data_IF_724440693289
#
_entry.id   IF_724440693289
#
_cell.length_a   1.000
_cell.length_b   1.000
_cell.length_c   1.000
_cell.angle_alpha   90.00
_cell.angle_beta   90.00
_cell.angle_gamma   90.00
#
_symmetry.space_group_name_H-M   'P 1'
#
loop_
_entity.id
_entity.type
_entity.pdbx_description
1 polymer ?
#
# COMPACT_ATOMS: atom_id res chain seq x y z
N UNK A 1 33.09 -14.92 -48.96
CA UNK A 1 31.72 -15.49 -48.45
C UNK A 1 30.85 -14.73 -47.72
N UNK A 2 30.13 -13.70 -48.12
CA UNK A 2 28.81 -12.52 -48.18
C UNK A 2 27.77 -13.51 -47.10
N UNK A 3 27.82 -13.20 -46.03
CA UNK A 3 26.72 -14.61 -45.10
C UNK A 3 25.06 -13.73 -44.99
N UNK A 4 24.52 -14.36 -45.37
CA UNK A 4 22.73 -14.04 -45.27
C UNK A 4 22.73 -13.16 -43.98
N UNK A 5 21.60 -11.78 -44.27
CA UNK A 5 21.42 -11.36 -43.44
C UNK A 5 20.62 -12.17 -42.11
N UNK A 6 20.76 -11.78 -41.06
CA UNK A 6 20.31 -12.41 -40.21
C UNK A 6 18.68 -11.62 -40.15
N UNK A 7 16.94 -12.81 -39.95
CA UNK A 7 16.18 -12.16 -39.59
C UNK A 7 15.56 -10.53 -38.75
N UNK A 8 17.19 -10.26 -37.85
CA UNK A 8 16.73 -8.79 -37.14
C UNK A 8 17.37 -7.89 -37.83
N UNK A 9 18.65 -8.19 -38.42
CA UNK A 9 19.39 -7.22 -39.78
C UNK A 9 18.09 -6.94 -41.18
N UNK A 10 17.17 -7.29 -41.32
CA UNK A 10 16.06 -7.81 -41.95
C UNK A 10 15.11 -7.06 -41.58
N UNK A 11 14.58 -6.95 -40.17
CA UNK A 11 13.63 -6.01 -39.38
C UNK A 11 13.99 -4.73 -39.14
N UNK A 12 15.70 -4.44 -38.52
CA UNK A 12 15.96 -3.28 -38.40
C UNK A 12 16.43 -2.41 -39.62
N UNK A 13 16.53 -2.56 -41.01
CA UNK A 13 16.20 -2.34 -42.11
C UNK A 13 15.12 -1.71 -42.34
N UNK A 14 13.93 -2.30 -42.34
CA UNK A 14 13.02 -2.57 -42.87
C UNK A 14 12.22 -1.28 -41.83
N UNK A 15 12.55 -0.95 -40.86
CA UNK A 15 11.80 -0.32 -39.60
C UNK A 15 13.08 1.16 -40.00
N UNK A 16 13.94 1.05 -40.50
CA UNK A 16 15.16 2.52 -40.75
C UNK A 16 13.93 3.00 -42.43
N UNK A 17 14.04 1.98 -43.08
CA UNK A 17 13.38 2.68 -43.99
C UNK A 17 12.19 2.84 -44.11
N UNK A 18 11.03 2.17 -43.40
CA UNK A 18 9.95 3.40 -42.96
C UNK A 18 9.59 4.08 -42.40
N UNK A 19 10.59 4.32 -41.82
CA UNK A 19 10.86 5.72 -40.66
C UNK A 19 11.05 6.83 -42.00
N UNK A 20 12.34 6.71 -42.58
CA UNK A 20 12.41 7.54 -43.67
C UNK A 20 11.33 8.07 -44.70
N UNK A 21 10.65 7.16 -45.36
CA UNK A 21 9.47 7.15 -45.53
C UNK A 21 8.61 7.96 -45.29
N UNK A 22 8.23 8.20 -44.20
CA UNK A 22 6.97 8.89 -43.23
C UNK A 22 7.32 9.76 -42.62
N UNK A 23 8.99 10.68 -42.88
CA UNK A 23 9.33 12.05 -42.72
C UNK A 23 9.27 11.51 -41.00
N UNK A 24 9.71 10.35 -40.37
CA UNK A 24 9.36 10.32 -39.03
C UNK A 24 11.05 9.97 -38.67
N UNK A 25 11.92 10.49 -39.25
CA UNK A 25 12.94 10.46 -39.00
C UNK A 25 13.99 11.06 -37.72
N UNK A 26 13.42 12.50 -37.67
CA UNK A 26 14.08 13.08 -36.55
C UNK A 26 13.12 13.32 -35.49
N UNK A 27 13.46 12.73 -34.50
CA UNK A 27 13.15 13.26 -33.31
C UNK A 27 13.39 14.85 -33.35
N UNK A 28 12.49 15.75 -32.75
CA UNK A 28 13.08 16.76 -32.67
C UNK A 28 14.02 17.16 -31.71
N UNK A 29 14.37 18.95 -31.07
CA UNK A 29 15.16 18.89 -30.21
C UNK A 29 15.66 18.22 -29.12
N UNK A 30 14.71 17.65 -28.52
CA UNK A 30 14.22 17.23 -27.22
C UNK A 30 14.58 15.40 -27.13
N UNK A 31 15.26 15.29 -28.54
CA UNK A 31 15.58 13.38 -28.41
C UNK A 31 15.71 12.77 -27.30
N UNK A 32 16.25 13.96 -26.83
CA UNK A 32 16.55 13.00 -25.13
C UNK A 32 15.55 13.15 -23.68
N UNK A 33 14.61 13.40 -24.43
CA UNK A 33 13.40 13.37 -23.63
C UNK A 33 12.44 12.25 -23.67
N UNK A 34 11.78 11.24 -23.07
CA UNK A 34 11.08 10.33 -22.56
C UNK A 34 9.72 10.51 -22.81
N UNK A 35 9.02 10.06 -23.74
CA UNK A 35 7.88 10.02 -23.94
C UNK A 35 7.02 10.08 -22.81
N UNK A 36 5.83 10.67 -22.61
CA UNK A 36 5.11 11.22 -21.06
C UNK A 36 5.57 12.03 -20.39
N UNK A 37 6.41 12.86 -20.74
CA UNK A 37 7.26 13.45 -19.28
C UNK A 37 6.54 14.83 -19.75
N UNK A 38 6.61 15.32 -18.42
CA UNK A 38 5.66 16.68 -17.86
C UNK A 38 6.27 17.67 -17.61
N UNK A 39 6.19 19.00 -18.00
CA UNK A 39 6.81 20.03 -17.47
C UNK A 39 6.96 20.12 -15.69
N UNK A 40 7.53 20.21 -15.17
CA UNK A 40 8.03 20.32 -13.55
C UNK A 40 6.87 21.36 -13.25
N UNK A 41 6.56 22.39 -13.97
CA UNK A 41 5.38 23.27 -13.60
C UNK A 41 4.32 22.99 -13.49
N UNK A 42 3.80 21.79 -14.42
CA UNK A 42 2.68 21.67 -15.08
C UNK A 42 2.23 20.36 -14.10
N UNK A 43 0.77 21.07 -13.95
CA UNK A 43 -0.36 20.37 -13.04
C UNK A 43 -0.47 18.70 -12.90
N UNK A 44 -0.17 17.89 -14.05
CA UNK A 44 0.23 16.56 -14.11
C UNK A 44 1.57 16.49 -13.57
N UNK A 45 2.55 17.10 -13.18
CA UNK A 45 4.01 16.84 -12.48
C UNK A 45 3.57 17.26 -10.96
N UNK A 46 2.53 17.92 -10.36
CA UNK A 46 2.64 18.07 -9.25
C UNK A 46 1.32 17.11 -8.34
N UNK A 47 2.01 16.24 -7.74
CA UNK A 47 1.36 14.65 -7.57
C UNK A 47 1.81 14.54 -5.87
N UNK A 48 2.14 15.09 -5.26
CA UNK A 48 2.81 15.41 -4.45
C UNK A 48 1.28 15.68 -3.10
N UNK A 49 1.75 14.67 -2.20
CA UNK A 49 0.70 14.62 -0.94
C UNK A 49 1.18 14.74 0.32
N UNK A 50 0.90 15.38 1.42
CA UNK A 50 1.80 14.78 2.86
C UNK A 50 1.39 13.65 3.04
N UNK A 51 2.37 12.95 3.64
CA UNK A 51 2.57 11.53 4.41
C UNK A 51 1.75 11.78 5.76
N UNK A 52 0.82 10.69 6.02
CA UNK A 52 0.33 10.73 7.15
C UNK A 52 -0.97 12.08 7.32
N UNK A 53 -0.59 12.86 8.39
CA UNK A 53 -0.87 14.31 8.49
C UNK A 53 0.47 15.39 8.41
N UNK A 54 1.18 14.90 7.35
CA UNK A 54 2.19 16.08 7.56
C UNK A 54 3.49 16.39 8.49
N UNK A 55 3.26 15.72 9.44
CA UNK A 55 3.55 15.95 10.30
C UNK A 55 4.99 13.92 10.43
N UNK A 56 6.32 14.89 11.20
CA UNK A 56 7.20 13.84 11.42
C UNK A 56 6.35 12.41 12.44
N UNK A 57 5.91 12.93 13.05
CA UNK A 57 5.49 11.81 14.01
C UNK A 57 4.24 10.83 13.73
N UNK A 58 3.81 11.94 12.94
CA UNK A 58 2.54 10.91 11.84
C UNK A 58 2.65 10.35 10.74
N UNK A 59 3.71 11.24 9.88
CA UNK A 59 4.34 10.59 9.06
C UNK A 59 5.13 8.84 8.98
N UNK A 60 5.76 9.12 10.35
CA UNK A 60 6.40 7.47 10.91
C UNK A 60 5.21 6.85 11.26
N UNK A 61 4.51 6.84 11.74
CA UNK A 61 3.18 6.26 12.15
C UNK A 61 2.66 5.55 11.22
N UNK A 62 2.46 6.29 9.92
CA UNK A 62 1.62 6.01 8.67
C UNK A 62 2.57 5.01 8.33
N UNK A 63 3.98 5.59 7.51
CA UNK A 63 4.74 4.48 7.36
C UNK A 63 5.17 3.09 8.02
N UNK A 64 5.09 3.17 8.79
CA UNK A 64 5.29 1.79 9.83
C UNK A 64 3.93 0.71 9.62
N UNK A 65 2.69 1.74 9.65
CA UNK A 65 1.16 0.99 9.57
C UNK A 65 1.27 0.39 7.84
N UNK A 66 1.82 1.24 7.07
CA UNK A 66 1.79 0.96 5.84
C UNK A 66 2.65 -0.63 5.16
N UNK A 67 4.28 -0.15 5.80
CA UNK A 67 5.22 -1.30 5.72
C UNK A 67 4.63 -2.45 6.72
N UNK A 68 4.28 -2.41 7.93
CA UNK A 68 3.56 -3.54 8.47
C UNK A 68 2.32 -4.14 7.42
N UNK A 69 1.37 -3.35 6.88
CA UNK A 69 0.12 -4.26 6.37
C UNK A 69 0.68 -4.97 4.57
N UNK A 70 1.77 -3.97 4.17
CA UNK A 70 2.07 -4.41 2.66
C UNK A 70 2.73 -5.80 3.09
N UNK A 71 3.75 -6.49 4.09
CA UNK A 71 4.82 -7.03 4.21
C UNK A 71 3.30 -8.32 5.17
N UNK A 72 2.68 -7.88 6.04
CA UNK A 72 1.42 -9.39 6.18
C UNK A 72 1.04 -9.68 5.32
N UNK A 73 0.25 -8.46 4.27
CA UNK A 73 -0.31 -9.14 2.73
C UNK A 73 0.68 -10.03 2.13
N UNK A 74 1.76 -9.13 1.79
CA UNK A 74 2.57 -10.28 0.57
C UNK A 74 3.25 -11.79 1.56
N UNK A 75 3.34 -11.76 2.70
CA UNK A 75 3.62 -13.61 3.25
C UNK A 75 2.44 -13.52 3.13
N UNK A 76 0.95 -13.69 3.56
CA UNK A 76 0.06 -14.11 3.10
C UNK A 76 -0.34 -14.93 1.74
N UNK A 77 -0.27 -14.25 0.78
CA UNK A 77 -0.01 -14.04 -0.54
C UNK A 77 0.88 -15.90 -0.48
N UNK A 78 2.22 -15.54 -0.15
CA UNK A 78 3.11 -16.55 -0.33
C UNK A 78 2.60 -17.68 0.21
N UNK A 79 2.05 -17.74 1.47
CA UNK A 79 1.62 -18.74 2.29
C UNK A 79 0.04 -19.65 1.57
N UNK A 80 0.10 -18.92 0.38
CA UNK A 80 -1.25 -19.28 -0.37
C UNK A 80 -0.45 -20.60 -1.45
N UNK A 81 0.81 -20.70 -1.23
CA UNK A 81 1.70 -21.35 -2.41
C UNK A 81 1.65 -20.61 -3.84
N UNK A 82 1.94 -18.81 -3.86
CA UNK A 82 2.13 -18.21 -4.64
C UNK A 82 3.83 -17.63 -4.14
N UNK A 83 4.20 -16.83 -5.57
CA UNK A 83 5.18 -16.00 -5.20
C UNK A 83 4.65 -15.37 -4.59
N UNK A 84 5.45 -14.06 -4.04
CA UNK A 84 5.27 -13.10 -3.40
C UNK A 84 4.79 -11.86 -3.91
N UNK A 85 4.13 -11.02 -4.02
CA UNK A 85 3.74 -10.41 -5.49
C UNK A 85 4.52 -8.72 -5.09
N UNK A 86 5.21 -8.24 -3.81
CA UNK A 86 5.95 -7.13 -3.90
C UNK A 86 7.27 -8.10 -4.14
N UNK A 87 7.90 -9.30 -2.97
CA UNK A 87 8.90 -10.11 -2.34
C UNK A 87 9.96 -9.06 -1.81
N UNK A 88 11.36 -9.42 -1.56
CA UNK A 88 12.13 -8.76 -0.65
C UNK A 88 12.47 -7.56 -1.41
N UNK A 89 12.89 -7.27 -2.70
CA UNK A 89 13.68 -6.33 -3.01
C UNK A 89 12.75 -5.22 -3.63
N UNK A 90 10.98 -5.71 -3.86
CA UNK A 90 10.54 -4.35 -3.68
C UNK A 90 9.81 -4.02 -2.12
N UNK A 91 10.22 -4.71 -1.46
CA UNK A 91 9.88 -3.90 0.29
C UNK A 91 11.09 -3.17 0.44
N UNK A 92 12.67 -3.75 0.05
CA UNK A 92 13.44 -2.95 0.36
C UNK A 92 13.68 -1.60 -0.08
N UNK A 93 13.01 -1.76 -1.95
CA UNK A 93 12.55 -0.28 -1.99
C UNK A 93 11.57 0.71 -1.58
N UNK A 94 10.59 0.23 -1.08
CA UNK A 94 9.64 0.83 -0.56
C UNK A 94 10.00 1.24 0.53
N UNK A 95 10.96 0.66 1.87
CA UNK A 95 12.04 1.29 2.57
C UNK A 95 12.81 2.25 2.68
N UNK A 96 13.60 2.16 1.53
CA UNK A 96 13.92 3.53 0.68
C UNK A 96 13.23 4.41 0.66
N UNK A 97 12.49 4.49 -0.39
CA UNK A 97 11.34 5.57 -0.88
C UNK A 97 10.83 6.16 0.29
N UNK A 98 10.34 5.33 1.38
CA UNK A 98 9.95 5.85 2.81
C UNK A 98 10.71 6.57 3.96
N UNK A 99 12.29 6.75 3.05
CA UNK A 99 13.34 7.23 4.67
C UNK A 99 13.70 6.37 5.28
N UNK A 100 13.49 5.05 5.15
CA UNK A 100 13.66 4.47 6.78
C UNK A 100 14.88 3.59 6.77
N UNK A 101 15.57 3.47 5.20
CA UNK A 101 16.92 3.37 5.45
C UNK A 101 17.92 4.35 5.24
N UNK A 102 17.92 5.64 5.45
CA UNK A 102 18.49 6.84 5.21
C UNK A 102 18.71 7.22 3.86
N UNK A 103 19.70 8.08 3.95
CA UNK A 103 20.14 8.37 2.56
C UNK A 103 18.70 8.91 1.25
N UNK A 104 17.73 9.14 1.73
CA UNK A 104 17.19 10.51 0.50
C UNK A 104 15.73 10.62 2.05
N UNK A 105 16.08 12.28 1.93
CA UNK A 105 15.49 12.83 2.39
C UNK A 105 13.21 13.13 2.07
N UNK A 106 12.83 12.81 2.49
CA UNK A 106 11.29 12.63 2.39
C UNK A 106 10.82 14.01 3.42
N UNK A 107 10.19 14.93 2.24
CA UNK A 107 9.63 15.72 3.01
C UNK A 107 8.04 15.57 3.26
N UNK A 108 7.72 15.29 4.89
CA UNK A 108 6.83 15.04 5.16
C UNK A 108 5.42 16.00 5.13
N UNK A 109 5.78 16.83 4.85
CA UNK A 109 4.60 18.36 4.90
C UNK A 109 4.43 18.27 3.33
N UNK A 110 5.02 18.28 2.67
CA UNK A 110 4.94 18.07 1.18
C UNK A 110 4.25 17.12 0.04
N UNK A 111 5.60 16.20 0.97
CA UNK A 111 5.20 14.78 0.34
C UNK A 111 6.11 14.43 -1.09
N UNK A 112 7.25 15.83 -0.72
CA UNK A 112 8.11 15.80 -1.94
C UNK A 112 9.28 14.66 -2.21
N UNK A 113 8.97 13.89 -3.35
CA UNK A 113 9.94 12.48 -3.24
C UNK A 113 10.28 12.40 -4.78
N UNK A 114 11.79 13.11 -4.98
CA UNK A 114 12.38 12.95 -6.48
C UNK A 114 13.66 12.45 -6.65
N UNK A 115 13.77 11.29 -5.87
CA UNK A 115 15.38 10.56 -5.77
C UNK A 115 15.42 10.03 -7.55
N UNK A 116 17.00 10.43 -7.81
CA UNK A 116 16.96 9.66 -8.93
C UNK A 116 16.90 8.03 -8.52
N UNK A 117 16.90 7.08 -9.73
CA UNK A 117 17.30 5.78 -9.77
C UNK A 117 18.89 5.00 -9.44
N UNK A 118 19.37 6.00 -9.48
CA UNK A 118 20.65 6.04 -8.97
C UNK A 118 21.02 5.88 -7.43
N UNK A 119 20.29 7.00 -6.79
CA UNK A 119 20.52 7.25 -5.35
C UNK A 119 19.62 6.46 -5.02
N UNK A 120 18.10 5.52 -5.66
CA UNK A 120 17.56 4.72 -5.18
C UNK A 120 18.20 3.35 -4.51
N UNK A 121 19.02 2.98 -5.97
CA UNK A 121 19.65 1.89 -6.28
C UNK A 121 20.85 1.32 -5.47
N UNK A 122 21.66 3.03 -5.08
CA UNK A 122 22.73 3.07 -3.81
C UNK A 122 22.40 2.37 -2.25
N UNK A 123 21.33 3.14 -1.97
CA UNK A 123 20.59 3.36 -0.94
C UNK A 123 19.71 1.96 -0.45
N UNK A 124 19.62 0.97 -1.13
CA UNK A 124 18.87 0.11 -1.27
C UNK A 124 19.72 -1.33 -1.13
N UNK A 125 21.12 -0.70 -1.96
CA UNK A 125 22.55 -1.66 -1.42
C UNK A 125 21.52 -2.38 -3.18
N UNK A 126 21.28 -2.54 -3.91
CA UNK A 126 20.62 -3.05 -5.33
C UNK A 126 20.82 -3.16 -6.35
N UNK A 127 21.04 -3.22 -7.57
CA UNK A 127 21.45 -2.97 -8.99
C UNK A 127 20.66 -2.29 -9.46
N UNK A 128 20.60 -1.14 -10.68
CA UNK A 128 19.53 -0.44 -11.50
C UNK A 128 18.57 -1.38 -11.45
N UNK A 129 18.86 -2.27 -12.06
CA UNK A 129 17.94 -3.28 -12.71
C UNK A 129 16.73 -3.88 -12.04
N UNK A 130 17.55 -4.21 -10.81
CA UNK A 130 16.36 -5.09 -9.86
C UNK A 130 15.96 -3.23 -9.25
N UNK A 131 15.99 -2.45 -9.21
CA UNK A 131 15.34 -1.41 -8.65
C UNK A 131 14.10 -0.88 -9.31
N UNK A 132 14.30 -0.72 -10.77
CA UNK A 132 13.72 -0.60 -11.99
C UNK A 132 12.42 -2.09 -11.61
N UNK A 133 13.00 -3.25 -11.90
CA UNK A 133 11.68 -4.36 -11.73
C UNK A 133 11.16 -4.18 -10.35
N UNK A 134 11.42 -3.49 -8.90
CA UNK A 134 10.68 -3.24 -7.98
C UNK A 134 10.00 -1.98 -8.28
N UNK A 135 10.08 -0.98 -8.50
CA UNK A 135 9.47 -0.04 -8.86
C UNK A 135 8.09 -0.56 -9.56
N UNK A 136 8.81 -1.37 -10.76
CA UNK A 136 7.15 -1.60 -11.80
C UNK A 136 6.50 -2.65 -11.25
N UNK A 137 6.66 -3.45 -10.13
CA UNK A 137 6.08 -3.87 -9.26
C UNK A 137 5.01 -2.94 -8.50
N UNK A 138 5.83 -2.03 -7.49
CA UNK A 138 4.87 -1.48 -6.68
C UNK A 138 3.70 -0.87 -7.44
N UNK A 139 3.95 -0.51 -8.76
CA UNK A 139 3.42 0.29 -9.59
C UNK A 139 1.76 -0.47 -10.29
N UNK A 140 2.27 -1.78 -10.31
CA UNK A 140 1.41 -3.03 -10.88
C UNK A 140 0.69 -2.79 -10.11
N UNK A 141 0.51 -2.93 -8.44
CA UNK A 141 0.31 -2.90 -7.07
C UNK A 141 -0.68 -1.77 -6.59
N UNK A 142 -0.20 -0.56 -7.70
CA UNK A 142 -0.73 0.30 -7.31
C UNK A 142 -0.70 1.08 -5.62
N UNK A 143 0.78 0.49 -5.50
CA UNK A 143 1.59 1.20 -4.01
C UNK A 143 1.80 2.31 -3.96
N UNK A 144 2.83 2.45 -5.29
CA UNK A 144 3.47 3.35 -5.67
C UNK A 144 3.64 3.91 -7.09
N UNK A 145 3.37 5.19 -7.60
CA UNK A 145 3.30 5.93 -8.73
C UNK A 145 4.80 6.64 -9.19
N UNK A 146 4.53 7.34 -10.16
CA UNK A 146 5.50 8.07 -10.55
C UNK A 146 4.95 8.73 -11.93
N UNK A 147 5.84 9.94 -11.63
CA UNK A 147 5.69 11.27 -13.05
C UNK A 147 6.72 11.16 -13.72
N UNK A 148 7.57 10.87 -14.82
CA UNK A 148 8.56 11.49 -15.50
C UNK A 148 8.32 13.22 -15.61
N UNK A 149 9.69 13.63 -15.86
CA UNK A 149 9.40 15.10 -15.47
C UNK A 149 10.40 15.44 -16.46
N UNK A 150 10.06 17.09 -16.89
CA UNK A 150 10.84 17.92 -17.81
C UNK A 150 11.23 19.35 -17.10
N UNK A 151 12.52 19.75 -17.37
CA UNK A 151 12.43 21.30 -17.09
C UNK A 151 12.63 21.82 -18.49
N UNK A 152 12.60 23.43 -18.71
CA UNK A 152 12.81 23.92 -19.76
C UNK A 152 14.43 24.28 -19.75
N UNK A 153 15.65 24.15 -20.88
CA UNK A 153 16.73 24.52 -20.66
C UNK A 153 17.06 25.86 -20.56
N UNK A 154 18.22 26.12 -20.59
CA UNK A 154 18.61 27.98 -20.33
C UNK A 154 18.96 28.05 -22.30
N UNK A 155 19.03 27.09 -22.75
CA UNK A 155 19.07 27.28 -24.28
C UNK A 155 17.78 27.90 -25.06
N UNK A 156 16.72 28.28 -24.51
CA UNK A 156 15.52 29.10 -24.91
C UNK A 156 15.82 29.76 -26.19
N UNK A 157 15.42 29.55 -27.81
CA UNK A 157 15.62 29.67 -28.62
C UNK A 157 16.78 30.01 -29.57
N UNK A 158 18.14 28.93 -28.83
CA UNK A 158 19.35 28.61 -29.32
C UNK A 158 19.54 27.21 -30.17
N UNK A 159 19.90 27.14 -30.52
CA UNK A 159 20.36 25.86 -31.70
C UNK A 159 20.44 24.54 -30.48
N UNK A 160 19.74 23.49 -30.36
CA UNK A 160 19.96 22.57 -29.41
C UNK A 160 18.76 22.05 -28.81
N UNK A 161 18.79 21.06 -27.38
CA UNK A 161 17.40 20.46 -26.92
C UNK A 161 17.01 22.05 -26.28
N UNK A 162 15.62 21.75 -26.21
CA UNK A 162 15.36 23.10 -25.44
C UNK A 162 14.67 22.03 -23.97
N UNK A 163 14.66 20.82 -23.69
CA UNK A 163 13.74 20.50 -22.59
C UNK A 163 14.82 19.53 -22.31
N UNK A 164 15.30 19.15 -21.01
CA UNK A 164 15.80 18.07 -20.13
C UNK A 164 15.36 17.10 -19.47
N UNK A 165 15.52 15.69 -18.94
CA UNK A 165 15.06 15.18 -18.70
C UNK A 165 15.28 15.30 -16.91
N UNK A 166 14.49 15.73 -15.93
CA UNK A 166 14.75 15.18 -14.96
C UNK A 166 14.49 14.71 -14.10
N UNK A 167 14.52 14.48 -12.66
CA UNK A 167 13.90 13.19 -12.28
C UNK A 167 12.83 12.73 -11.93
N UNK A 168 12.64 11.56 -11.66
CA UNK A 168 10.62 11.12 -11.60
C UNK A 168 10.16 11.83 -10.36
N UNK A 169 9.00 12.11 -10.25
CA UNK A 169 8.47 12.64 -8.54
C UNK A 169 7.58 11.31 -8.54
N UNK A 170 8.09 10.79 -7.32
CA UNK A 170 7.25 9.67 -6.83
C UNK A 170 6.15 10.26 -6.16
N UNK A 171 4.88 8.96 -5.72
CA UNK A 171 3.91 9.38 -4.56
C UNK A 171 3.63 8.03 -4.13
N UNK A 172 2.65 7.90 -2.85
CA UNK A 172 2.41 6.91 -2.74
C UNK A 172 0.52 6.93 -2.83
N UNK A 173 -0.27 5.62 -3.56
CA UNK A 173 -1.62 5.68 -3.12
C UNK A 173 -1.99 4.28 -2.82
N UNK A 174 -3.03 4.07 -2.10
CA UNK A 174 -3.07 2.89 -1.88
C UNK A 174 -4.77 2.55 -2.02
N UNK A 175 -5.16 3.52 -2.65
CA UNK A 175 -6.73 3.42 -3.01
C UNK A 175 -6.52 1.97 -4.18
N UNK A 176 -5.71 1.67 -5.28
CA UNK A 176 -5.36 0.37 -5.65
C UNK A 176 -5.93 -1.11 -5.05
N UNK A 177 -5.17 -0.97 -3.92
CA UNK A 177 -5.24 -2.21 -3.10
C UNK A 177 -6.12 -2.61 -2.93
N UNK A 178 -5.88 -4.17 -2.92
CA UNK A 178 -7.17 -5.11 -2.59
C UNK A 178 -7.45 -4.81 -1.16
N UNK A 179 -9.46 -4.35 -1.49
CA UNK A 179 -10.18 -4.03 -0.45
C UNK A 179 -9.68 -4.38 1.62
N UNK A 180 -9.69 -5.88 1.29
CA UNK A 180 -8.88 -6.50 2.99
C UNK A 180 -7.77 -5.48 3.51
N UNK A 181 -6.74 -5.22 2.42
CA UNK A 181 -5.49 -5.06 2.55
C UNK A 181 -5.52 -3.40 3.57
N UNK A 182 -6.59 -2.66 2.61
CA UNK A 182 -7.02 -1.11 2.69
C UNK A 182 -7.53 -1.12 4.23
N UNK A 183 -8.24 -1.74 4.36
CA UNK A 183 -9.00 -2.01 5.54
C UNK A 183 -8.03 -2.05 6.64
N UNK A 184 -7.20 -3.33 6.51
CA UNK A 184 -6.29 -3.66 7.62
C UNK A 184 -5.34 -2.13 7.52
N UNK A 185 -4.67 -1.70 6.88
CA UNK A 185 -3.89 -0.69 7.14
C UNK A 185 -4.80 0.60 7.69
N UNK A 186 -6.06 0.78 7.70
CA UNK A 186 -6.98 1.82 7.93
C UNK A 186 -7.33 1.74 9.16
N UNK A 187 -7.16 0.30 9.84
CA UNK A 187 -7.43 0.03 10.93
C UNK A 187 -6.05 0.26 12.42
N UNK A 188 -4.99 0.04 11.60
CA UNK A 188 -3.58 -0.24 12.21
C UNK A 188 -3.84 1.44 12.18
N UNK A 189 -3.70 2.22 11.53
CA UNK A 189 -3.51 3.81 11.08
C UNK A 189 -4.59 4.41 12.21
N UNK A 190 -5.76 4.02 12.44
CA UNK A 190 -6.71 4.61 13.54
C UNK A 190 -6.21 4.32 14.66
N UNK A 191 -6.15 2.97 14.68
CA UNK A 191 -5.68 2.68 16.33
C UNK A 191 -4.57 3.88 16.71
N UNK A 192 -3.43 4.03 15.91
CA UNK A 192 -2.12 4.72 16.15
C UNK A 192 -2.22 5.84 15.92
N UNK A 193 -3.58 6.46 15.48
CA UNK A 193 -3.33 8.00 15.65
C UNK A 193 -4.82 8.38 16.52
N UNK A 194 -5.33 7.24 17.31
CA UNK A 194 -6.25 7.43 18.67
C UNK A 194 -5.33 7.31 19.40
N UNK A 195 -4.47 6.71 19.81
CA UNK A 195 -2.90 6.65 21.20
C UNK A 195 -2.15 7.71 20.69
N UNK A 196 -2.33 8.58 19.47
CA UNK A 196 -1.37 9.02 19.60
C UNK A 196 -2.39 11.01 19.93
N UNK A 197 -3.18 10.79 19.62
CA UNK A 197 -4.72 12.18 20.07
C UNK A 197 -4.63 11.85 21.56
N UNK A 198 -4.72 10.96 22.36
CA UNK A 198 -4.59 10.96 23.56
C UNK A 198 -5.77 10.44 23.84
N UNK A 199 -6.85 9.89 22.94
CA UNK A 199 -8.28 9.53 23.53
C UNK A 199 -7.73 8.14 23.43
N UNK A 200 -7.63 7.70 25.01
CA UNK A 200 -8.42 6.48 25.05
C UNK A 200 -9.67 5.88 24.40
N UNK A 201 -10.39 5.09 24.27
CA UNK A 201 -11.19 4.74 23.14
C UNK A 201 -12.48 5.75 23.82
N UNK A 202 -13.04 6.08 23.80
CA UNK A 202 -14.42 7.01 24.75
C UNK A 202 -14.85 5.88 25.30
N UNK A 203 -14.59 5.50 26.81
CA UNK A 203 -15.11 4.70 27.93
C UNK A 203 -16.55 4.52 27.30
N UNK A 204 -16.88 3.37 26.38
CA UNK A 204 -18.05 3.23 26.05
C UNK A 204 -18.78 3.18 27.82
N UNK A 205 -19.77 3.79 27.65
CA UNK A 205 -19.74 4.29 29.23
C UNK A 205 -20.10 2.92 30.29
N UNK A 206 -19.13 2.58 30.78
CA UNK A 206 -19.21 1.57 31.56
C UNK A 206 -20.79 1.74 32.26
N UNK A 207 -21.59 1.03 31.98
CA UNK A 207 -23.11 1.18 31.76
C UNK A 207 -22.85 0.89 33.69
N UNK A 208 -22.85 1.49 34.58
CA UNK A 208 -22.79 0.96 36.04
C UNK A 208 -23.63 1.05 36.11
N UNK A 209 -23.72 -0.51 35.92
CA UNK A 209 -25.81 -1.16 36.33
C UNK A 209 -26.18 -1.63 35.31
N UNK A 210 -26.64 -3.13 35.29
CA UNK A 210 -27.82 -3.51 34.62
C UNK A 210 -28.74 -2.34 33.96
N UNK A 211 -28.80 -2.71 32.92
CA UNK A 211 -30.15 -1.89 32.22
C UNK A 211 -31.42 -2.34 33.35
N UNK A 212 -32.17 -1.67 33.16
CA UNK A 212 -33.40 -2.02 34.50
C UNK A 212 -34.40 -2.73 34.17
N UNK A 213 -33.98 -3.49 32.54
CA UNK A 213 -34.92 -4.47 32.35
C UNK A 213 -34.39 -5.67 32.00
N UNK A 214 -32.43 -5.52 32.14
CA UNK A 214 -31.49 -6.68 32.32
C UNK A 214 -32.13 -6.67 33.34
N UNK A 215 -31.95 -6.21 34.91
CA UNK A 215 -32.50 -5.83 36.16
C UNK A 215 -33.34 -7.17 36.55
N UNK A 216 -34.73 -6.58 35.80
CA UNK A 216 -35.83 -7.41 35.84
C UNK A 216 -35.98 -8.60 35.28
N UNK A 217 -35.21 -9.36 33.85
CA UNK A 217 -34.54 -10.64 33.66
C UNK A 217 -34.40 -11.00 34.32
N UNK A 218 -33.15 -10.39 34.92
CA UNK A 218 -32.19 -11.38 35.96
C UNK A 218 -32.71 -11.82 37.74
N UNK A 219 -33.60 -10.99 38.05
CA UNK A 219 -34.23 -10.85 39.28
C UNK A 219 -35.76 -12.37 38.87
N UNK A 220 -36.55 -11.82 37.83
CA UNK A 220 -37.29 -13.55 37.12
C UNK A 220 -36.66 -14.54 36.98
N UNK A 221 -35.34 -14.17 36.66
CA UNK A 221 -34.78 -15.91 36.72
C UNK A 221 -34.68 -16.52 38.13
N UNK A 222 -33.65 -15.45 38.76
CA UNK A 222 -33.14 -15.33 40.09
C UNK A 222 -35.02 -16.43 41.34
N UNK A 223 -36.13 -15.92 40.61
CA UNK A 223 -37.07 -16.05 41.47
C UNK A 223 -37.68 -17.47 41.04
N UNK A 224 -37.21 -17.76 39.47
CA UNK A 224 -37.97 -18.95 39.28
C UNK A 224 -36.76 -19.68 39.76
N UNK A 225 -35.74 -19.97 39.91
CA UNK A 225 -34.86 -20.43 40.48
C UNK A 225 -35.27 -21.13 41.92
N UNK A 226 -35.54 -20.04 43.05
CA UNK A 226 -35.82 -19.95 44.49
C UNK A 226 -37.18 -20.91 44.54
N UNK A 227 -37.85 -20.45 43.71
CA UNK A 227 -39.26 -20.86 43.88
C UNK A 227 -39.12 -22.41 43.49
N UNK A 228 -38.09 -22.94 42.25
CA UNK A 228 -37.86 -24.09 42.18
C UNK A 228 -37.13 -25.26 43.69
N UNK A 229 -36.20 -24.31 44.08
CA UNK A 229 -35.89 -24.83 45.27
C UNK A 229 -37.02 -25.16 46.18
N UNK A 230 -37.54 -24.41 46.46
CA UNK A 230 -38.93 -24.47 47.57
C UNK A 230 -39.74 -26.06 47.04
N UNK A 231 -39.48 -25.81 45.82
CA UNK A 231 -40.37 -27.12 45.28
C UNK A 231 -39.79 -28.55 45.95
N UNK A 232 -40.01 -29.05 46.69
CA UNK A 232 -39.82 -30.03 47.67
C UNK A 232 -39.72 -31.27 46.36
N UNK A 233 -38.83 -32.05 46.61
CA UNK A 233 -38.75 -33.58 45.68
C UNK A 233 -39.67 -34.42 46.94
N UNK A 234 -40.48 -35.16 46.75
CA UNK A 234 -41.26 -35.74 47.70
C UNK A 234 -40.01 -37.20 47.96
N UNK A 235 -40.27 -37.33 49.11
CA UNK A 235 -39.60 -37.72 49.61
C UNK A 235 -40.32 -39.36 49.23
N UNK A 236 -38.77 -40.23 48.81
CA UNK A 236 -38.66 -41.17 48.64
C UNK A 236 -39.66 -42.43 49.18
N UNK A 237 -40.44 -43.16 48.31
CA UNK A 237 -41.38 -44.67 48.98
C UNK A 237 -42.54 -44.79 48.45
N UNK A 238 -43.02 -45.23 47.39
CA UNK A 238 -43.86 -46.42 47.42
C UNK A 238 -43.99 -46.73 45.67
N UNK A 239 -43.09 -47.95 45.09
CA UNK A 239 -43.72 -48.96 43.93
C UNK A 239 -44.46 -49.49 44.75
N UNK A 240 -46.04 -49.19 43.80
CA UNK A 240 -46.90 -50.73 44.19
C UNK A 240 -46.10 -51.64 43.61
N UNK A 241 -45.96 -52.80 44.44
CA UNK A 241 -46.12 -54.13 44.21
C UNK A 241 -46.91 -54.46 43.09
N UNK A 242 -46.91 -55.33 41.93
CA UNK A 242 -47.86 -55.73 40.98
C UNK A 242 -48.04 -57.14 41.75
N UNK A 243 -49.43 -56.97 42.28
CA UNK A 243 -49.73 -58.47 42.31
C UNK A 243 -49.78 -59.54 41.26
N UNK A 244 -48.71 -60.53 40.80
CA UNK A 244 -48.71 -61.81 39.72
C UNK A 244 -49.76 -62.78 40.19
N UNK A 245 -51.41 -62.73 40.00
CA UNK A 245 -51.81 -63.97 40.26
C UNK A 245 -51.47 -64.54 39.09
N UNK A 246 -51.01 -66.16 39.43
CA UNK A 246 -50.85 -67.41 38.78
C UNK A 246 -52.40 -68.18 38.11
#
# INVERSE_FOLDING_TARGET
MSGAPNARDVRRLLKGASAHLTGRTERGPDRKVRRYSYDVDSRQAQVFRPIGDGTTAGALGWIDCLLKTVTEWDDLERRKGGARPIGFHGIRVLETLLGRRGGIQVDFRTGRLEPAIDTIARVAGLCRTTVVRALARLNALKILHWVRRTQRTQNAGQPGPQREQVTNAYWFDLSGLPARVRQRFRDLWNRKRVRREGALPPDTPKTTGPSPELAAILGSIEASIAAKEHGASPPGGQYPRSEIKG
#
